data_IF_638004499387
#
_entry.id   IF_638004499387
#
_cell.length_a   1.000
_cell.length_b   1.000
_cell.length_c   1.000
_cell.angle_alpha   90.00
_cell.angle_beta   90.00
_cell.angle_gamma   90.00
#
_symmetry.space_group_name_H-M   'P 1'
#
loop_
_entity.id
_entity.type
_entity.pdbx_description
1 polymer ?
#
# COMPACT_ATOMS: atom_id res chain seq x y z
N UNK A 1 2.39 17.75 11.11
CA UNK A 1 2.67 17.26 9.84
C UNK A 1 1.42 16.51 9.94
N UNK A 2 0.10 16.95 9.43
CA UNK A 2 -1.29 16.07 8.99
C UNK A 2 -1.11 14.99 8.32
N UNK A 3 -0.75 13.58 8.60
CA UNK A 3 -1.18 12.38 7.52
C UNK A 3 -2.55 12.96 7.05
N UNK A 4 -2.75 13.34 5.72
CA UNK A 4 -3.96 12.90 5.22
C UNK A 4 -3.92 11.50 5.32
N UNK A 5 -5.37 11.26 6.71
CA UNK A 5 -5.23 9.81 6.82
C UNK A 5 -6.53 9.42 5.59
N UNK A 6 -5.64 8.58 4.86
CA UNK A 6 -6.81 8.48 3.16
C UNK A 6 -7.76 7.54 3.87
N UNK A 7 -9.14 8.22 3.97
CA UNK A 7 -10.27 7.61 4.82
C UNK A 7 -10.97 6.57 3.79
N UNK A 8 -10.58 6.77 2.82
CA UNK A 8 -12.03 6.51 1.72
C UNK A 8 -10.90 6.05 0.13
N UNK A 9 -10.74 4.99 -0.08
CA UNK A 9 -10.54 4.74 -1.51
C UNK A 9 -11.68 3.67 -1.91
N UNK A 10 -11.72 4.07 -3.03
CA UNK A 10 -13.16 2.79 -3.72
C UNK A 10 -12.06 2.49 -4.97
N UNK A 11 -12.58 0.98 -6.13
CA UNK A 11 -12.38 0.69 -6.81
C UNK A 11 -13.12 1.51 -8.17
N UNK A 12 -12.53 1.53 -9.06
CA UNK A 12 -13.51 2.17 -10.11
C UNK A 12 -13.21 1.10 -11.67
N UNK A 13 -13.71 0.16 -11.33
CA UNK A 13 -13.28 -0.56 -13.02
C UNK A 13 -11.60 -1.03 -12.71
N UNK A 14 -11.01 -0.38 -13.38
CA UNK A 14 -9.27 -0.40 -13.27
C UNK A 14 -8.67 0.70 -12.44
N UNK A 15 -9.30 1.77 -12.34
CA UNK A 15 -8.86 2.91 -11.88
C UNK A 15 -9.22 2.83 -9.96
N UNK A 16 -8.05 3.52 -9.59
CA UNK A 16 -8.72 3.85 -8.06
C UNK A 16 -8.76 5.00 -8.08
N UNK A 17 -9.83 5.39 -6.84
CA UNK A 17 -10.40 6.80 -6.92
C UNK A 17 -10.11 6.66 -5.31
N UNK A 18 -9.60 7.53 -4.84
CA UNK A 18 -8.85 7.95 -3.57
C UNK A 18 -9.22 9.45 -3.38
N UNK A 19 -10.56 9.34 -2.69
CA UNK A 19 -11.36 10.42 -1.73
C UNK A 19 -11.96 10.89 -2.44
N UNK A 20 -12.39 10.76 -3.84
CA UNK A 20 -13.48 11.00 -5.02
C UNK A 20 -12.79 12.39 -6.00
N UNK A 21 -11.11 12.39 -5.23
CA UNK A 21 -10.22 13.24 -5.46
C UNK A 21 -9.35 13.49 -6.41
N UNK A 22 -8.88 11.89 -6.11
CA UNK A 22 -7.74 11.95 -7.21
C UNK A 22 -7.89 10.26 -7.54
N UNK A 23 -7.69 9.96 -9.48
CA UNK A 23 -8.10 9.18 -9.62
C UNK A 23 -6.61 8.58 -10.21
N UNK A 24 -6.32 7.46 -9.72
CA UNK A 24 -5.06 6.63 -10.16
C UNK A 24 -5.34 5.38 -11.07
N UNK A 25 -4.81 5.70 -12.59
CA UNK A 25 -5.20 4.61 -14.06
C UNK A 25 -3.85 3.80 -13.73
N UNK A 26 -4.52 2.33 -14.29
CA UNK A 26 -3.34 2.19 -15.18
C UNK A 26 -2.24 2.59 -15.83
N UNK A 27 -1.16 2.40 -16.13
CA UNK A 27 0.22 1.43 -14.85
C UNK A 27 0.44 1.98 -13.89
N UNK A 28 -0.73 2.85 -12.87
CA UNK A 28 -0.54 2.97 -11.68
C UNK A 28 0.66 3.87 -11.24
N UNK A 29 1.33 4.70 -12.18
CA UNK A 29 2.34 5.64 -11.75
C UNK A 29 2.22 6.85 -11.45
N UNK A 30 3.25 7.40 -10.70
CA UNK A 30 3.32 8.59 -10.64
C UNK A 30 2.38 9.69 -11.10
N UNK A 31 2.69 9.19 -12.81
CA UNK A 31 2.34 10.37 -13.29
C UNK A 31 1.06 9.83 -14.74
N UNK A 32 0.87 8.76 -13.54
CA UNK A 32 -1.04 8.32 -13.96
C UNK A 32 -1.98 8.94 -12.82
N UNK A 33 -1.49 9.12 -11.65
CA UNK A 33 -2.00 9.89 -10.71
C UNK A 33 -2.97 11.34 -11.49
N UNK A 34 -4.15 11.13 -11.90
CA UNK A 34 -5.19 12.52 -11.99
C UNK A 34 -6.16 12.97 -10.60
N UNK A 35 -5.83 14.36 -10.45
CA UNK A 35 -7.12 14.84 -9.75
C UNK A 35 -7.08 16.31 -9.64
N UNK A 36 -7.81 16.85 -8.63
CA UNK A 36 -8.10 17.67 -8.63
C UNK A 36 -6.48 18.31 -7.75
N UNK A 37 -5.85 19.64 -8.00
CA UNK A 37 -4.69 20.07 -7.68
C UNK A 37 -4.77 20.19 -6.28
N UNK A 38 -4.04 19.62 -5.80
CA UNK A 38 -3.83 19.88 -3.96
C UNK A 38 -3.12 19.02 -3.25
N UNK A 39 -2.85 19.34 -1.82
CA UNK A 39 -1.98 18.36 -0.94
C UNK A 39 -2.76 16.77 -0.88
N UNK A 40 -4.07 16.41 -1.43
CA UNK A 40 -4.00 14.82 -2.03
C UNK A 40 -3.45 14.35 -2.96
N UNK A 41 -3.40 15.34 -4.57
CA UNK A 41 -2.26 14.39 -5.16
C UNK A 41 -0.78 14.31 -4.77
N UNK A 42 -0.53 15.32 -4.37
CA UNK A 42 1.00 15.56 -3.79
C UNK A 42 1.27 14.55 -3.57
N UNK A 43 0.47 14.04 -1.90
CA UNK A 43 0.64 13.10 -0.97
C UNK A 43 0.02 11.68 -1.46
N UNK A 44 -0.60 11.57 -2.90
CA UNK A 44 -0.95 9.87 -3.52
C UNK A 44 0.21 9.67 -3.93
N UNK A 45 1.07 10.63 -4.82
CA UNK A 45 2.41 10.40 -5.64
C UNK A 45 3.43 9.86 -4.66
N UNK A 46 3.69 10.63 -3.49
CA UNK A 46 4.31 10.17 -2.72
C UNK A 46 4.33 8.82 -2.54
N UNK A 47 3.14 7.93 -1.83
CA UNK A 47 2.68 7.07 -1.44
C UNK A 47 2.89 6.23 -2.57
N UNK A 48 2.74 6.72 -4.06
CA UNK A 48 2.86 5.09 -5.32
C UNK A 48 4.38 5.64 -5.46
N UNK A 49 5.05 6.51 -5.02
CA UNK A 49 6.45 6.49 -5.21
C UNK A 49 7.25 5.59 -4.42
N UNK A 50 6.89 6.00 -2.65
CA UNK A 50 7.04 4.90 -1.81
C UNK A 50 6.96 3.79 -2.58
N UNK A 51 5.47 3.15 -2.51
CA UNK A 51 5.24 1.74 -2.81
C UNK A 51 6.25 0.81 -3.64
N UNK A 52 6.47 1.74 -4.92
CA UNK A 52 7.60 1.03 -5.74
C UNK A 52 8.92 0.87 -5.10
N UNK A 53 9.96 1.76 -4.43
CA UNK A 53 10.50 1.62 -3.75
C UNK A 53 10.96 0.65 -3.02
N UNK A 54 9.83 0.53 -1.90
CA UNK A 54 9.51 -0.90 -1.23
C UNK A 54 9.07 -1.76 -1.89
N UNK A 55 8.73 -2.09 -2.52
CA UNK A 55 8.54 -3.29 -3.33
C UNK A 55 9.64 -3.57 -4.09
N UNK A 56 10.11 -3.27 -4.58
CA UNK A 56 12.21 -3.32 -4.90
C UNK A 56 12.93 -3.48 -3.69
N UNK A 57 12.55 -2.98 -2.55
CA UNK A 57 13.33 -3.43 -1.04
C UNK A 57 12.92 -4.49 -0.48
N UNK A 58 11.38 -5.03 -0.72
CA UNK A 58 11.24 -5.98 -0.40
C UNK A 58 11.05 -7.34 -0.81
N UNK A 59 11.48 -7.06 -2.33
CA UNK A 59 12.27 -8.75 -2.82
C UNK A 59 13.40 -8.92 -2.47
N UNK A 60 14.12 -8.74 -1.70
CA UNK A 60 14.80 -9.18 -0.19
C UNK A 60 14.19 -10.05 0.71
N UNK A 61 13.36 -9.67 1.24
CA UNK A 61 12.42 -10.44 2.53
C UNK A 61 11.58 -11.70 2.02
N UNK A 62 11.90 -12.86 1.66
CA UNK A 62 11.34 -14.15 1.08
C UNK A 62 11.64 -14.63 2.53
N UNK A 63 10.60 -15.51 3.36
CA UNK A 63 10.49 -16.03 4.48
C UNK A 63 9.32 -16.39 5.52
N UNK A 64 8.60 -17.29 4.62
CA UNK A 64 7.95 -18.48 5.70
C UNK A 64 6.60 -17.83 6.47
N UNK A 65 5.61 -18.27 6.44
CA UNK A 65 3.98 -18.72 6.97
C UNK A 65 3.92 -19.96 7.11
N UNK A 66 4.56 -20.61 7.76
CA UNK A 66 3.94 -22.02 8.60
C UNK A 66 5.42 -22.37 9.75
N UNK A 67 4.11 -22.57 10.98
CA UNK A 67 4.59 -22.92 12.34
C UNK A 67 4.26 -22.36 13.95
N UNK A 68 3.02 -21.72 13.90
CA UNK A 68 2.51 -21.88 14.68
C UNK A 68 1.53 -22.74 14.88
N UNK A 69 1.99 -24.05 15.55
CA UNK A 69 0.66 -24.87 16.36
C UNK A 69 1.23 -25.75 17.19
N UNK A 70 1.26 -25.51 18.41
CA UNK A 70 1.25 -26.88 19.64
C UNK A 70 2.05 -28.00 19.94
N UNK A 71 2.45 -27.91 21.08
CA UNK A 71 2.25 -28.87 21.91
C UNK A 71 3.23 -28.22 23.44
N UNK A 72 2.66 -28.32 24.60
CA UNK A 72 3.05 -28.07 25.72
C UNK A 72 2.98 -29.48 25.86
N UNK A 73 4.58 -30.14 26.63
CA UNK A 73 4.82 -30.81 27.72
C UNK A 73 5.74 -31.37 28.28
N UNK A 74 6.09 -30.56 29.52
CA UNK A 74 6.90 -31.80 30.36
C UNK A 74 7.51 -32.99 30.52
N UNK A 75 8.71 -33.52 30.68
CA UNK A 75 9.37 -34.77 31.47
C UNK A 75 10.26 -35.44 30.92
N UNK A 76 11.13 -35.54 31.50
CA UNK A 76 12.13 -36.73 31.81
C UNK A 76 12.93 -37.44 31.17
N UNK A 77 14.76 -37.68 30.98
CA UNK A 77 14.94 -38.90 31.41
C UNK A 77 16.49 -38.23 32.02
#
# INVERSE_FOLDING_TARGET
>A
MLLITIKECKWQEKNIVVMEEVVISPPYQVENCKGKEGRALTHVCKIVEKHFRDMESQKGVQRNPAQQSQKETSTSS
#
